data_IF_662152597678
#
_entry.id   IF_662152597678
#
_cell.length_a   1.000
_cell.length_b   1.000
_cell.length_c   1.000
_cell.angle_alpha   90.00
_cell.angle_beta   90.00
_cell.angle_gamma   90.00
#
_symmetry.space_group_name_H-M   'P 1'
#
loop_
_entity.id
_entity.type
_entity.pdbx_description
1 polymer ?
#
# COMPACT_ATOMS: atom_id res chain seq x y z
N UNK A 1 15.23 -1.29 -43.05
CA UNK A 1 14.09 -1.77 -42.08
C UNK A 1 14.89 -3.16 -41.19
N UNK A 2 14.90 -2.78 -40.40
CA UNK A 2 15.35 -3.70 -39.21
C UNK A 2 14.31 -4.82 -39.40
N UNK A 3 14.31 -6.15 -38.65
CA UNK A 3 12.66 -6.54 -38.52
C UNK A 3 12.51 -6.57 -36.59
N UNK A 4 11.97 -5.70 -36.46
CA UNK A 4 11.20 -5.79 -35.26
C UNK A 4 10.97 -7.28 -34.75
N UNK A 5 11.97 -7.62 -33.65
CA UNK A 5 11.82 -8.77 -32.96
C UNK A 5 10.74 -8.71 -32.46
N UNK A 6 9.39 -9.21 -32.34
CA UNK A 6 8.49 -9.27 -31.65
C UNK A 6 8.47 -10.42 -30.68
N UNK A 7 9.20 -10.28 -28.98
CA UNK A 7 9.09 -10.56 -27.87
C UNK A 7 8.25 -11.72 -28.11
N UNK A 8 8.38 -13.39 -28.50
CA UNK A 8 7.15 -14.20 -28.48
C UNK A 8 6.82 -14.75 -26.95
N UNK A 9 7.31 -13.92 -25.75
CA UNK A 9 7.21 -13.95 -24.20
C UNK A 9 5.79 -13.32 -24.14
N UNK A 10 4.73 -14.35 -23.97
CA UNK A 10 3.13 -13.86 -23.93
C UNK A 10 3.11 -14.14 -22.19
N UNK A 11 2.85 -12.46 -21.69
CA UNK A 11 2.38 -11.94 -20.75
C UNK A 11 1.54 -13.45 -19.97
N UNK A 12 1.34 -14.07 -18.94
CA UNK A 12 0.17 -14.44 -18.32
C UNK A 12 -1.11 -13.54 -18.48
N UNK A 13 -2.06 -14.52 -18.05
CA UNK A 13 -3.14 -13.35 -18.20
C UNK A 13 -3.53 -12.54 -17.18
N UNK A 14 -3.04 -12.75 -15.93
CA UNK A 14 -2.55 -11.87 -14.75
C UNK A 14 -1.65 -11.12 -15.13
N UNK A 15 -0.81 -10.96 -15.66
CA UNK A 15 0.31 -9.67 -16.31
C UNK A 15 -0.42 -8.88 -17.11
N UNK A 16 -1.69 -9.43 -18.16
CA UNK A 16 -1.79 -9.11 -19.21
C UNK A 16 -3.35 -7.85 -18.49
N UNK A 17 -3.35 -8.26 -17.67
CA UNK A 17 -4.91 -7.55 -16.78
C UNK A 17 -4.27 -6.13 -15.89
N UNK A 18 -3.03 -7.04 -15.57
CA UNK A 18 -1.98 -5.82 -15.08
C UNK A 18 -2.14 -4.44 -15.97
N UNK A 19 -1.71 -5.02 -16.89
CA UNK A 19 -1.29 -3.88 -17.87
C UNK A 19 -2.48 -2.96 -18.11
N UNK A 20 -3.47 -3.95 -18.27
CA UNK A 20 -4.87 -2.99 -19.00
C UNK A 20 -5.23 -2.01 -17.66
N UNK A 21 -5.00 -2.28 -16.61
CA UNK A 21 -5.60 -1.75 -15.41
C UNK A 21 -4.34 -0.26 -15.12
N UNK A 22 -3.36 -0.79 -15.45
CA UNK A 22 -2.45 0.38 -14.70
C UNK A 22 -2.14 1.27 -16.75
N UNK A 23 -2.60 1.44 -17.04
CA UNK A 23 -3.30 2.02 -18.61
C UNK A 23 -4.16 2.68 -18.42
N UNK A 24 -5.36 2.35 -17.09
CA UNK A 24 -6.29 3.37 -16.77
C UNK A 24 -6.35 4.67 -15.45
N UNK A 25 -5.00 4.69 -15.24
CA UNK A 25 -4.70 5.35 -14.21
C UNK A 25 -4.57 6.74 -14.85
N UNK A 26 -5.22 7.43 -14.05
CA UNK A 26 -5.91 8.80 -13.99
C UNK A 26 -4.24 9.79 -14.19
N UNK A 27 -3.89 10.61 -14.94
CA UNK A 27 -2.88 11.76 -14.98
C UNK A 27 -2.44 11.92 -13.35
N UNK A 28 -1.54 11.71 -12.85
CA UNK A 28 -1.46 12.24 -10.97
C UNK A 28 -0.54 13.56 -11.08
N UNK A 29 -1.17 14.21 -12.13
CA UNK A 29 -0.28 15.67 -12.02
C UNK A 29 -1.45 16.71 -12.56
N UNK A 30 -1.62 17.81 -11.63
CA UNK A 30 -1.94 18.87 -11.13
C UNK A 30 -2.95 19.40 -10.22
N UNK A 31 -3.55 20.61 -10.08
CA UNK A 31 -4.61 20.65 -9.24
C UNK A 31 -5.86 19.86 -8.86
N UNK A 32 -6.12 20.07 -7.64
CA UNK A 32 -7.01 18.90 -7.58
C UNK A 32 -6.85 17.09 -7.50
N UNK A 33 -5.45 16.88 -7.78
CA UNK A 33 -5.10 15.22 -7.35
C UNK A 33 -5.02 15.16 -6.20
N UNK A 34 -6.04 13.94 -5.75
CA UNK A 34 -5.65 13.57 -4.87
C UNK A 34 -4.61 12.27 -4.57
N UNK A 35 -3.79 12.39 -2.79
CA UNK A 35 -2.50 11.56 -2.54
C UNK A 35 -1.66 12.65 -3.12
N UNK A 36 -0.97 13.41 -4.09
CA UNK A 36 -0.54 14.81 -4.01
C UNK A 36 -0.20 15.83 -3.49
N UNK A 37 0.94 15.71 -2.71
CA UNK A 37 1.26 16.47 -1.21
C UNK A 37 1.86 17.88 -2.18
N UNK A 38 1.61 18.64 -1.49
CA UNK A 38 2.86 19.80 -2.44
C UNK A 38 4.14 19.73 -1.47
N UNK A 39 5.12 19.26 -2.71
CA UNK A 39 5.81 18.79 -2.53
C UNK A 39 7.19 20.29 -2.47
N UNK A 40 6.91 21.53 -2.55
CA UNK A 40 7.75 22.78 -2.60
C UNK A 40 7.72 23.37 -0.92
N UNK A 41 6.79 22.78 -0.32
CA UNK A 41 6.82 22.59 1.41
C UNK A 41 7.65 21.71 2.07
N UNK A 42 8.51 20.37 1.34
CA UNK A 42 9.14 19.81 1.97
C UNK A 42 10.14 20.46 2.66
N UNK A 43 10.37 19.82 3.99
CA UNK A 43 11.46 20.67 4.41
C UNK A 43 12.80 20.21 4.36
N UNK A 44 13.62 20.13 3.17
CA UNK A 44 14.70 19.42 2.21
C UNK A 44 16.04 19.85 3.36
N UNK A 45 15.80 21.18 4.07
CA UNK A 45 17.29 21.49 4.59
C UNK A 45 17.33 20.56 5.68
N UNK A 46 16.12 20.39 6.69
CA UNK A 46 16.41 19.66 7.47
C UNK A 46 16.28 18.35 7.31
N UNK A 47 15.85 17.72 6.35
CA UNK A 47 16.03 16.17 6.06
C UNK A 47 17.30 15.78 5.66
N UNK A 48 17.98 16.78 4.76
CA UNK A 48 19.45 16.67 4.31
C UNK A 48 20.55 16.49 5.10
N UNK A 49 19.98 17.67 6.70
CA UNK A 49 20.90 17.47 7.93
C UNK A 49 20.82 16.10 8.63
N UNK A 50 19.81 15.52 8.75
CA UNK A 50 19.40 14.76 9.33
C UNK A 50 19.81 13.17 8.79
N UNK A 51 19.95 13.28 7.53
CA UNK A 51 20.83 12.05 6.57
C UNK A 51 22.27 12.39 6.34
N UNK A 52 22.85 13.45 6.54
CA UNK A 52 24.16 13.64 6.65
C UNK A 52 24.79 13.39 8.10
N UNK A 53 24.20 13.81 9.13
CA UNK A 53 24.49 13.02 10.37
C UNK A 53 24.35 11.15 10.39
N UNK A 54 23.62 10.73 9.72
CA UNK A 54 23.10 9.33 10.03
C UNK A 54 24.61 8.72 9.07
N UNK A 55 24.81 9.13 8.09
CA UNK A 55 26.00 8.71 6.92
C UNK A 55 27.25 8.72 7.75
N UNK A 56 27.70 9.89 8.97
CA UNK A 56 28.67 9.92 9.33
C UNK A 56 28.96 9.23 10.34
N UNK A 57 27.85 8.16 11.08
CA UNK A 57 27.83 6.91 12.11
C UNK A 57 27.23 6.12 11.75
N UNK A 58 27.87 5.14 10.71
CA UNK A 58 27.05 4.42 9.69
C UNK A 58 27.35 3.08 10.61
N UNK A 59 26.10 2.55 10.63
CA UNK A 59 25.91 1.18 11.61
C UNK A 59 25.91 0.23 10.50
N UNK A 60 27.12 -0.56 10.62
CA UNK A 60 27.18 -2.07 9.69
C UNK A 60 25.94 -3.20 9.91
N UNK A 61 24.98 -3.20 11.21
CA UNK A 61 23.29 -3.62 10.43
C UNK A 61 22.73 -3.16 9.76
N UNK A 62 22.96 -1.83 9.80
CA UNK A 62 22.10 -1.33 8.66
C UNK A 62 22.32 -1.58 7.26
N UNK A 63 23.56 -2.16 7.05
CA UNK A 63 24.25 -2.31 5.77
C UNK A 63 23.62 -3.65 5.54
N UNK A 64 23.56 -4.77 6.34
CA UNK A 64 23.48 -5.97 6.41
C UNK A 64 21.77 -6.33 6.24
N UNK A 65 21.61 -7.63 6.08
CA UNK A 65 20.04 -8.29 5.90
C UNK A 65 19.16 -8.18 7.64
N UNK A 66 18.36 -7.80 8.07
CA UNK A 66 17.93 -6.97 9.14
C UNK A 66 16.42 -7.96 9.25
N UNK A 67 16.27 -8.19 10.72
CA UNK A 67 14.82 -8.94 11.16
C UNK A 67 13.89 -8.25 10.15
N UNK A 68 12.82 -9.07 10.02
CA UNK A 68 11.44 -8.86 9.04
C UNK A 68 11.14 -7.64 9.98
N UNK A 69 10.11 -6.61 9.27
CA UNK A 69 9.24 -5.43 9.66
C UNK A 69 10.36 -4.40 9.59
N UNK A 70 11.28 -4.42 9.08
CA UNK A 70 11.96 -3.27 9.30
C UNK A 70 12.77 -2.54 10.62
N UNK A 71 13.74 -1.23 10.39
CA UNK A 71 14.54 -0.85 11.43
C UNK A 71 13.78 -0.43 12.62
N UNK A 72 13.91 -1.49 14.44
CA UNK A 72 13.34 -1.28 15.05
C UNK A 72 13.25 0.05 15.36
N UNK A 73 13.66 0.82 15.81
CA UNK A 73 14.63 2.38 15.97
C UNK A 73 13.24 3.29 15.35
N UNK A 74 12.68 3.09 14.17
CA UNK A 74 11.53 3.55 13.57
C UNK A 74 10.16 2.99 13.97
N UNK A 75 10.54 1.44 13.67
CA UNK A 75 8.93 1.15 14.56
C UNK A 75 8.92 1.75 16.22
N UNK A 76 10.01 1.78 16.91
CA UNK A 76 9.17 2.42 18.33
C UNK A 76 9.09 3.66 17.86
N UNK A 77 9.42 4.42 17.36
CA UNK A 77 9.17 5.91 17.32
C UNK A 77 7.96 6.36 16.36
N UNK A 78 7.94 5.19 15.32
CA UNK A 78 5.76 4.86 15.13
C UNK A 78 5.01 4.61 15.65
N UNK A 79 5.46 3.35 16.79
CA UNK A 79 4.26 3.30 18.06
C UNK A 79 3.98 4.71 18.83
N UNK A 80 5.06 5.44 19.47
CA UNK A 80 5.11 6.20 20.20
C UNK A 80 4.49 7.60 19.26
N UNK A 81 4.03 7.63 18.08
CA UNK A 81 4.02 8.25 17.48
C UNK A 81 2.10 8.31 17.24
N UNK A 82 1.73 7.01 16.88
CA UNK A 82 0.74 6.49 16.78
C UNK A 82 0.32 6.36 17.97
N UNK A 83 0.52 6.30 19.20
CA UNK A 83 -0.33 6.63 20.20
C UNK A 83 -0.95 8.17 20.88
N UNK A 84 0.09 8.59 20.47
CA UNK A 84 0.13 10.28 20.96
C UNK A 84 -0.88 10.82 19.17
N UNK A 85 -0.82 10.65 18.25
CA UNK A 85 -1.39 11.31 17.03
C UNK A 85 -2.64 11.05 16.44
N UNK A 86 -2.76 9.47 16.70
CA UNK A 86 -3.97 8.48 16.64
C UNK A 86 -4.64 7.89 17.51
N UNK A 87 -3.78 7.72 18.92
CA UNK A 87 -4.82 6.79 19.87
C UNK A 87 -4.49 5.61 19.78
N UNK A 88 -3.82 5.06 19.08
CA UNK A 88 -3.66 3.37 18.48
C UNK A 88 -1.99 3.20 19.76
N UNK A 89 -2.86 2.16 20.30
CA UNK A 89 -1.95 0.92 21.56
C UNK A 89 -1.76 0.20 20.23
N UNK A 90 -0.12 0.34 19.71
CA UNK A 90 0.75 -0.42 19.79
C UNK A 90 2.16 -0.48 20.42
N UNK A 91 2.80 -1.51 20.20
CA UNK A 91 4.09 -1.82 20.29
C UNK A 91 4.97 -1.89 18.91
N UNK A 92 6.00 -1.81 19.15
CA UNK A 92 7.00 -1.93 17.80
C UNK A 92 6.81 -3.61 17.16
N UNK A 93 6.64 -4.54 17.90
CA UNK A 93 6.55 -5.40 17.36
C UNK A 93 5.72 -5.91 16.20
N UNK A 94 4.27 -5.14 16.70
CA UNK A 94 3.13 -4.82 15.48
C UNK A 94 3.05 -4.17 14.10
N UNK A 95 4.24 -3.34 14.37
CA UNK A 95 4.47 -2.84 12.76
C UNK A 95 5.54 -2.88 12.10
N UNK A 96 5.32 -3.09 10.93
CA UNK A 96 6.01 -3.41 9.65
C UNK A 96 5.85 -2.76 8.80
N UNK A 97 7.10 -2.33 8.44
CA UNK A 97 7.52 -1.14 7.60
C UNK A 97 7.18 -1.65 6.24
N UNK A 98 6.69 -0.82 5.16
CA UNK A 98 6.60 -1.36 3.97
C UNK A 98 6.84 -0.34 2.80
N UNK A 99 7.23 -0.69 2.00
CA UNK A 99 7.52 0.24 0.38
C UNK A 99 6.56 1.05 -0.09
N UNK A 100 5.35 1.68 1.11
CA UNK A 100 3.92 2.24 0.49
C UNK A 100 2.93 1.43 0.76
N UNK A 101 1.91 1.93 0.21
CA UNK A 101 0.37 1.01 0.66
C UNK A 101 0.31 -0.01 -0.36
N UNK A 102 0.87 -0.07 -1.84
CA UNK A 102 0.36 -0.99 -2.66
C UNK A 102 1.43 -2.30 -1.95
N UNK A 103 1.99 -2.48 -1.44
CA UNK A 103 2.80 -3.45 -0.65
C UNK A 103 2.45 -3.68 0.47
N UNK A 104 1.78 -3.24 1.24
CA UNK A 104 1.09 -3.16 2.74
C UNK A 104 -0.21 -4.09 1.99
N UNK A 105 -0.87 -3.58 1.30
CA UNK A 105 -2.30 -4.12 0.70
C UNK A 105 -2.01 -5.89 0.04
N UNK A 106 -0.78 -5.59 -0.52
CA UNK A 106 -0.34 -7.12 -0.78
C UNK A 106 0.34 -7.73 -0.18
N UNK A 107 1.08 -7.55 1.27
CA UNK A 107 1.22 -8.27 2.09
C UNK A 107 0.10 -8.97 3.48
N UNK A 108 -0.90 -7.38 3.35
CA UNK A 108 -1.99 -8.32 4.48
C UNK A 108 -2.99 -9.15 4.21
N UNK A 109 -2.96 -8.72 2.23
CA UNK A 109 -4.17 -9.75 1.56
C UNK A 109 -3.53 -11.10 1.72
N UNK A 110 -2.12 -11.19 0.88
CA UNK A 110 -2.06 -12.71 1.46
C UNK A 110 -1.46 -13.01 2.56
N UNK A 111 -0.96 -12.27 3.44
CA UNK A 111 -1.18 -12.95 4.82
C UNK A 111 -2.60 -13.47 5.32
N UNK A 112 -3.51 -12.76 5.34
CA UNK A 112 -5.02 -12.84 6.23
C UNK A 112 -6.27 -13.59 5.25
N UNK A 113 -5.77 -13.53 4.07
CA UNK A 113 -6.81 -14.32 3.24
C UNK A 113 -6.13 -15.21 1.74
N UNK A 114 -7.16 -16.16 1.72
CA UNK A 114 -6.82 -17.05 0.55
C UNK A 114 -7.54 -16.71 -0.69
N UNK A 115 -6.96 -17.39 -1.70
CA UNK A 115 -7.67 -17.05 -3.32
C UNK A 115 -9.20 -17.29 -2.94
N UNK A 116 -10.03 -16.17 -3.78
CA UNK A 116 -11.55 -16.50 -3.83
C UNK A 116 -12.09 -16.09 -2.39
N UNK A 117 -11.63 -15.55 -1.46
CA UNK A 117 -11.66 -15.10 -0.21
C UNK A 117 -12.82 -13.88 -0.70
N UNK A 118 -13.65 -13.42 0.27
CA UNK A 118 -14.80 -12.42 0.41
C UNK A 118 -13.75 -11.17 0.84
N UNK A 119 -13.75 -10.15 0.02
CA UNK A 119 -13.59 -8.78 0.68
C UNK A 119 -14.08 -7.33 0.33
N UNK A 120 -14.19 -6.47 1.42
CA UNK A 120 -15.69 -5.28 0.89
C UNK A 120 -14.30 -4.51 1.15
N UNK A 121 -14.62 -3.53 -0.19
CA UNK A 121 -13.94 -2.14 -0.19
C UNK A 121 -15.15 -1.16 -0.68
N UNK A 122 -14.81 0.29 -0.80
CA UNK A 122 -15.63 1.19 -0.63
C UNK A 122 -15.68 1.14 -2.06
N UNK A 123 -16.87 1.87 -2.51
CA UNK A 123 -17.16 2.45 -4.06
C UNK A 123 -17.59 3.98 -3.73
N UNK A 124 -17.03 4.91 -4.35
CA UNK A 124 -15.38 4.55 -4.83
C UNK A 124 -14.35 4.56 -3.93
N UNK A 125 -13.15 3.44 -4.66
CA UNK A 125 -12.29 3.58 -3.91
C UNK A 125 -10.83 3.41 -4.77
N UNK A 126 -9.45 3.53 -3.98
CA UNK A 126 -8.37 4.08 -4.40
C UNK A 126 -8.20 2.64 -5.73
N UNK A 127 -7.62 3.08 -7.40
CA UNK A 127 -7.94 1.97 -8.15
C UNK A 127 -6.92 0.91 -7.55
N UNK A 128 -5.28 1.39 -7.45
CA UNK A 128 -4.59 0.39 -6.72
C UNK A 128 -4.92 -0.28 -6.15
N UNK A 129 -5.97 -0.22 -4.69
CA UNK A 129 -5.83 -1.31 -4.25
C UNK A 129 -7.13 -2.68 -4.90
N UNK A 130 -8.07 -1.82 -5.74
CA UNK A 130 -8.92 -3.06 -6.54
C UNK A 130 -7.63 -3.65 -7.09
N UNK A 131 -6.51 -3.20 -7.89
CA UNK A 131 -5.92 -3.93 -8.97
C UNK A 131 -5.14 -4.97 -7.93
N UNK A 132 -4.27 -4.46 -6.44
CA UNK A 132 -3.55 -5.40 -5.57
C UNK A 132 -4.67 -6.98 -5.61
N UNK A 133 -5.70 -6.50 -5.12
CA UNK A 133 -6.43 -7.76 -4.48
C UNK A 133 -7.24 -8.38 -5.74
N UNK A 134 -7.20 -8.29 -6.65
CA UNK A 134 -7.71 -8.66 -8.16
C UNK A 134 -6.67 -9.69 -8.43
N UNK A 135 -5.44 -9.04 -8.42
CA UNK A 135 -3.70 -10.27 -9.19
C UNK A 135 -3.88 -10.89 -7.47
N UNK A 136 -4.45 -10.98 -6.35
CA UNK A 136 -4.77 -12.01 -5.45
C UNK A 136 -5.30 -13.06 -5.21
N UNK A 137 -6.29 -12.49 -6.67
CA UNK A 137 -7.50 -13.78 -6.83
C UNK A 137 -7.99 -13.48 -5.75
N UNK A 138 -8.66 -12.06 -4.92
CA UNK A 138 -9.72 -12.07 -4.14
C UNK A 138 -11.53 -11.54 -5.07
N UNK A 139 -11.97 -12.16 -3.85
CA UNK A 139 -13.64 -11.97 -4.67
C UNK A 139 -14.28 -11.01 -3.76
N UNK A 140 -13.87 -9.40 -4.83
CA UNK A 140 -14.22 -8.10 -4.46
C UNK A 140 -15.63 -7.81 -4.71
N UNK A 141 -16.12 -7.50 -3.52
CA UNK A 141 -17.73 -6.87 -3.22
C UNK A 141 -17.35 -5.19 -2.97
N UNK A 142 -17.76 -4.35 -4.48
CA UNK A 142 -17.73 -2.97 -3.50
C UNK A 142 -19.09 -2.38 -2.92
N UNK A 143 -18.71 -1.71 -1.98
CA UNK A 143 -19.50 -1.59 -1.02
C UNK A 143 -20.22 0.09 -1.11
N UNK A 144 -21.14 0.36 -1.19
CA UNK A 144 -21.42 2.24 -0.82
C UNK A 144 -21.08 2.76 -0.25
N UNK A 145 -20.52 3.83 -0.27
CA UNK A 145 -20.55 5.14 1.29
C UNK A 145 -21.04 6.23 1.23
N UNK A 146 -21.19 6.51 2.50
CA UNK A 146 -22.78 7.74 2.90
C UNK A 146 -21.33 9.00 3.85
N UNK A 147 -21.32 9.66 4.23
CA UNK A 147 -21.16 10.87 5.09
C UNK A 147 -20.42 9.97 6.25
N UNK A 148 -20.67 8.46 7.25
CA UNK A 148 -20.05 7.96 8.20
C UNK A 148 -18.85 7.17 7.67
N UNK A 149 -18.83 6.99 6.04
CA UNK A 149 -17.98 6.06 5.79
C UNK A 149 -18.64 4.52 5.07
N UNK A 150 -18.54 3.74 4.86
CA UNK A 150 -18.66 2.56 3.80
C UNK A 150 -19.87 1.93 4.96
N UNK A 151 -21.00 1.84 4.27
CA UNK A 151 -22.26 1.13 4.24
C UNK A 151 -22.39 -0.65 4.37
N UNK A 152 -22.33 -1.15 5.69
CA UNK A 152 -21.88 -2.72 5.55
C UNK A 152 -23.42 -3.41 5.05
N UNK A 153 -23.63 -4.36 4.58
CA UNK A 153 -24.07 -5.52 4.02
C UNK A 153 -24.89 -5.93 5.61
N UNK A 154 -26.20 -5.87 5.67
CA UNK A 154 -26.72 -6.22 7.34
C UNK A 154 -27.03 -7.84 6.41
N UNK A 155 -26.09 -8.76 7.85
CA UNK A 155 -26.35 -10.53 7.86
C UNK A 155 -25.96 -10.91 6.11
N UNK A 156 -24.75 -10.48 5.86
CA UNK A 156 -23.91 -11.33 4.89
C UNK A 156 -24.28 -12.79 4.59
N UNK A 157 -24.86 -13.30 3.64
CA UNK A 157 -24.90 -15.06 3.81
C UNK A 157 -23.31 -15.55 3.86
N UNK A 158 -22.32 -14.87 3.40
CA UNK A 158 -20.58 -15.05 3.95
C UNK A 158 -20.44 -13.54 4.04
N UNK A 159 -19.75 -13.38 5.32
CA UNK A 159 -18.98 -12.20 6.02
C UNK A 159 -17.80 -12.11 5.08
N UNK A 160 -17.00 -10.54 4.79
CA UNK A 160 -16.13 -10.76 3.96
C UNK A 160 -14.99 -10.96 4.95
N UNK A 161 -13.86 -11.34 4.47
CA UNK A 161 -12.86 -11.79 4.98
C UNK A 161 -11.78 -10.37 5.60
N UNK A 162 -11.81 -9.32 4.75
CA UNK A 162 -11.44 -7.95 5.28
C UNK A 162 -11.68 -6.87 4.53
N UNK A 163 -12.07 -5.93 5.39
CA UNK A 163 -12.84 -4.83 4.88
C UNK A 163 -11.75 -3.55 4.79
N UNK A 164 -11.63 -2.95 3.99
CA UNK A 164 -10.18 -2.00 2.85
C UNK A 164 -11.76 -0.32 2.95
N UNK A 165 -11.34 0.46 3.71
CA UNK A 165 -12.00 1.57 4.05
C UNK A 165 -10.51 2.58 4.08
#
# INVERSE_FOLDING_TARGET
SSPSVQSSYALSQRGSNLLGYAAASPHQWGAFVPGAPDVTEFPHHIFSRIQARLSREPDINRLIYSNAGGCIELRSALADYLRVARSVQCDADQIIITEGIHQAIDLVSRALSDMGDKVWIEDPAYWGMRNTLRINGLDIQPMPVDAEGIIPEENPAKPPKLIFV
#
